data_IF_469496659048
#
_entry.id   IF_469496659048
#
_cell.length_a   1.000
_cell.length_b   1.000
_cell.length_c   1.000
_cell.angle_alpha   90.00
_cell.angle_beta   90.00
_cell.angle_gamma   90.00
#
_symmetry.space_group_name_H-M   'P 1'
#
loop_
_entity.id
_entity.type
_entity.pdbx_description
1 polymer ?
#
# COMPACT_ATOMS: atom_id res chain seq x y z
N UNK A 1 7.33 21.86 10.96
CA UNK A 1 7.56 20.67 9.75
C UNK A 1 7.49 19.60 9.88
N UNK A 2 6.37 19.03 9.38
CA UNK A 2 5.85 17.43 9.77
C UNK A 2 7.11 16.74 9.28
N UNK A 3 6.89 15.68 10.22
CA UNK A 3 7.60 14.27 9.83
C UNK A 3 6.58 13.15 9.04
N UNK A 4 7.41 12.92 8.03
CA UNK A 4 6.59 12.00 6.42
C UNK A 4 6.99 10.84 7.41
N UNK A 5 6.34 9.61 7.19
CA UNK A 5 6.74 8.20 7.11
C UNK A 5 5.50 7.81 5.94
N UNK A 6 5.74 6.52 4.91
CA UNK A 6 5.21 6.52 4.21
C UNK A 6 4.26 4.87 4.02
N UNK A 7 3.30 4.25 3.96
CA UNK A 7 3.07 2.86 4.27
C UNK A 7 2.38 2.71 2.29
N UNK A 8 3.24 1.71 2.15
CA UNK A 8 3.13 1.10 0.78
C UNK A 8 2.58 -0.58 1.16
N UNK A 9 2.78 -1.35 -0.26
CA UNK A 9 2.74 -2.79 0.22
C UNK A 9 1.95 -3.53 -0.46
N UNK A 10 1.77 -4.59 -0.72
CA UNK A 10 0.54 -5.76 -2.05
C UNK A 10 -1.11 -5.58 -1.03
N UNK A 11 -1.46 -5.32 -1.97
CA UNK A 11 -2.98 -5.40 -1.58
C UNK A 11 -3.66 -6.29 -0.97
N UNK A 12 -4.69 -6.29 0.12
CA UNK A 12 -5.39 -7.08 0.92
C UNK A 12 -4.37 -7.85 2.04
N UNK A 13 -3.64 -7.32 2.25
CA UNK A 13 -2.53 -7.28 3.33
C UNK A 13 -2.52 -6.77 4.41
N UNK A 14 -3.53 -6.13 4.67
CA UNK A 14 -3.93 -5.52 6.26
C UNK A 14 -3.41 -4.28 6.65
N UNK A 15 -3.59 -3.49 4.95
CA UNK A 15 -2.76 -1.26 5.72
C UNK A 15 -3.91 -0.74 5.92
N UNK A 16 -5.11 -1.09 6.08
CA UNK A 16 -6.05 -0.20 6.34
C UNK A 16 -6.33 -0.85 8.30
N UNK A 17 -6.27 -2.21 8.33
CA UNK A 17 -6.16 -2.10 9.71
C UNK A 17 -4.75 -1.65 10.86
N UNK A 18 -3.41 -1.69 9.78
CA UNK A 18 -1.96 -1.15 10.43
C UNK A 18 -2.64 0.31 10.79
N UNK A 19 -3.18 1.14 9.38
CA UNK A 19 -3.70 2.32 9.43
C UNK A 19 -4.62 2.95 10.30
N UNK A 20 -5.23 1.78 10.93
CA UNK A 20 -6.45 2.32 12.35
C UNK A 20 -6.04 1.53 13.46
N UNK A 21 -4.55 0.86 14.04
CA UNK A 21 -3.48 0.61 14.93
C UNK A 21 -2.82 1.65 14.93
N UNK A 22 -2.29 2.24 14.17
CA UNK A 22 -1.23 3.67 13.83
C UNK A 22 -2.09 4.52 14.30
N UNK A 23 -3.28 5.01 14.24
CA UNK A 23 -4.14 6.39 14.48
C UNK A 23 -4.42 6.46 15.38
N UNK A 24 -4.43 5.95 16.34
CA UNK A 24 -4.77 5.66 17.52
C UNK A 24 -3.42 6.51 18.48
N UNK A 25 -2.35 6.87 17.99
CA UNK A 25 -1.32 7.19 18.67
C UNK A 25 -1.26 8.97 18.09
N UNK A 26 -2.15 9.70 19.30
CA UNK A 26 -2.28 11.23 19.31
C UNK A 26 -1.43 12.24 18.55
N UNK A 27 -0.12 11.66 18.53
CA UNK A 27 1.22 12.09 17.53
C UNK A 27 0.67 12.11 16.16
N UNK A 28 0.02 10.64 16.00
CA UNK A 28 -0.12 10.21 14.28
C UNK A 28 -0.87 10.72 13.60
N UNK A 29 -1.28 10.86 12.57
CA UNK A 29 -1.82 10.96 11.36
C UNK A 29 -2.16 10.30 10.24
N UNK A 30 -2.46 9.46 10.07
CA UNK A 30 -2.80 8.21 9.16
C UNK A 30 -3.51 8.06 8.06
N UNK A 31 -3.21 8.70 7.00
CA UNK A 31 -4.01 8.35 5.91
C UNK A 31 -4.28 7.15 5.15
N UNK A 32 -5.84 6.04 4.91
CA UNK A 32 -6.23 5.44 4.46
C UNK A 32 -5.81 5.17 2.89
N UNK A 33 -5.68 6.65 1.86
CA UNK A 33 -5.43 6.43 1.00
C UNK A 33 -5.02 7.62 0.57
N UNK A 34 -3.85 8.52 -0.51
CA UNK A 34 -3.53 9.73 -0.59
C UNK A 34 -3.11 9.60 -1.60
N UNK A 35 -3.35 11.17 -3.36
CA UNK A 35 -2.85 11.30 -4.29
C UNK A 35 -1.28 11.77 -4.27
N UNK A 36 -0.89 11.99 -2.74
CA UNK A 36 0.40 12.64 -2.95
C UNK A 36 1.31 12.09 -3.89
N UNK A 37 1.89 10.17 -3.78
CA UNK A 37 2.47 10.08 -4.46
C UNK A 37 2.14 10.30 -5.59
N UNK A 38 1.05 10.39 -6.85
CA UNK A 38 1.00 10.95 -8.25
C UNK A 38 1.17 12.12 -8.23
N UNK A 39 0.97 12.96 -7.39
CA UNK A 39 0.65 14.68 -7.61
C UNK A 39 2.88 14.68 -7.74
N UNK A 40 3.55 14.35 -6.76
CA UNK A 40 5.06 14.21 -6.74
C UNK A 40 5.43 13.52 -7.59
N UNK A 41 4.90 12.51 -8.46
CA UNK A 41 5.56 11.84 -9.76
C UNK A 41 5.18 13.05 -10.82
N UNK A 42 4.30 13.08 -11.14
CA UNK A 42 3.83 14.02 -12.24
C UNK A 42 4.54 15.33 -12.64
N UNK A 43 4.82 16.25 -10.93
CA UNK A 43 5.54 17.26 -10.67
C UNK A 43 6.81 17.07 -11.20
N UNK A 44 7.80 15.78 -11.01
CA UNK A 44 8.84 15.06 -10.81
C UNK A 44 9.19 15.18 -12.52
N UNK A 45 8.48 14.66 -12.96
CA UNK A 45 7.76 14.31 -14.55
C UNK A 45 8.37 15.30 -15.38
N UNK A 46 7.21 16.20 -15.04
CA UNK A 46 7.32 17.19 -15.72
C UNK A 46 8.36 18.42 -15.68
N UNK A 47 9.09 18.10 -14.36
CA UNK A 47 10.21 19.03 -13.96
C UNK A 47 11.06 18.35 -14.57
N UNK A 48 11.55 17.29 -15.10
CA UNK A 48 12.76 16.49 -15.96
C UNK A 48 12.67 16.58 -17.08
N UNK A 49 10.83 16.87 -18.24
CA UNK A 49 11.08 16.16 -19.35
C UNK A 49 10.81 17.26 -20.01
N UNK A 50 9.23 17.78 -19.06
CA UNK A 50 8.70 18.22 -20.42
C UNK A 50 8.44 20.24 -20.87
N UNK A 51 9.27 20.67 -19.34
CA UNK A 51 8.95 22.13 -19.66
C UNK A 51 10.11 22.77 -19.79
N UNK A 52 10.19 23.90 -20.76
CA UNK A 52 11.49 24.25 -21.40
C UNK A 52 11.61 25.51 -20.64
N UNK A 53 10.60 26.12 -19.80
CA UNK A 53 10.63 27.05 -18.52
C UNK A 53 11.81 26.91 -17.74
N UNK A 54 11.79 25.25 -16.77
CA UNK A 54 12.27 24.44 -16.04
C UNK A 54 13.73 24.90 -16.23
N UNK A 55 14.32 24.59 -17.63
CA UNK A 55 15.63 24.80 -18.34
C UNK A 55 16.15 26.09 -18.16
N UNK A 56 15.16 27.07 -18.38
CA UNK A 56 15.68 28.40 -18.24
C UNK A 56 15.62 28.60 -17.20
N UNK A 57 14.81 28.20 -16.20
CA UNK A 57 14.82 28.47 -14.52
C UNK A 57 15.39 27.98 -13.82
N UNK A 58 17.04 28.28 -13.16
CA UNK A 58 17.57 27.62 -12.52
C UNK A 58 17.87 27.51 -11.52
N UNK A 59 16.81 27.86 -10.59
CA UNK A 59 17.14 28.02 -9.48
C UNK A 59 17.12 26.25 -8.23
N UNK A 60 18.53 25.84 -8.12
CA UNK A 60 18.63 24.27 -7.58
C UNK A 60 17.78 23.85 -6.96
N UNK A 61 17.28 24.63 -5.75
CA UNK A 61 16.29 23.98 -4.78
C UNK A 61 14.78 24.32 -5.30
N UNK A 62 14.73 24.53 -6.25
CA UNK A 62 12.66 24.82 -6.67
C UNK A 62 12.31 23.45 -6.63
N UNK A 63 12.45 22.49 -7.00
CA UNK A 63 12.16 21.04 -7.22
C UNK A 63 12.00 21.00 -5.80
N UNK A 64 12.92 20.50 -4.99
CA UNK A 64 12.87 20.43 -3.57
C UNK A 64 11.88 20.85 -2.92
N UNK A 65 12.09 22.37 -2.88
CA UNK A 65 10.92 23.75 -1.85
C UNK A 65 9.73 23.04 -2.49
N UNK A 66 9.17 22.39 -3.77
CA UNK A 66 8.06 22.10 -4.37
C UNK A 66 7.41 20.72 -3.66
N UNK A 67 8.59 19.85 -3.61
CA UNK A 67 7.98 18.34 -2.79
C UNK A 67 7.30 18.63 -1.36
N UNK A 68 8.82 19.33 -0.75
CA UNK A 68 8.32 19.74 0.42
C UNK A 68 6.81 20.87 1.14
N UNK A 69 6.87 21.16 0.09
CA UNK A 69 5.59 22.42 0.05
C UNK A 69 4.62 21.80 -0.24
N UNK A 70 4.36 20.95 -1.04
CA UNK A 70 2.84 19.65 -1.59
C UNK A 70 3.07 19.04 -0.67
N UNK A 71 3.55 17.88 0.26
CA UNK A 71 3.39 17.26 1.47
C UNK A 71 2.84 18.10 2.57
N UNK A 72 3.37 18.85 2.72
CA UNK A 72 3.03 19.96 4.04
C UNK A 72 1.98 20.53 3.51
N UNK A 73 1.50 21.14 2.52
CA UNK A 73 0.21 21.71 2.01
C UNK A 73 -0.80 20.88 2.02
N UNK A 74 -0.57 19.59 1.57
CA UNK A 74 -1.50 18.58 1.54
C UNK A 74 -2.27 18.28 3.06
N UNK A 75 -1.56 18.07 3.96
CA UNK A 75 -1.84 17.78 4.99
C UNK A 75 -1.16 19.51 6.29
N UNK A 76 -1.97 20.35 5.59
CA UNK A 76 -1.76 21.46 6.29
C UNK A 76 -3.13 21.47 7.41
N UNK A 77 -3.84 21.05 6.89
CA UNK A 77 -5.30 21.05 8.13
C UNK A 77 -5.22 19.46 8.69
N UNK A 78 -3.83 19.18 9.24
CA UNK A 78 -3.49 18.18 10.29
C UNK A 78 -3.00 18.62 11.70
N UNK A 79 -3.41 18.67 12.37
CA UNK A 79 -2.64 18.90 13.72
C UNK A 79 -0.95 18.21 14.36
N UNK A 80 -1.75 17.24 13.92
CA UNK A 80 -0.52 16.01 13.96
C UNK A 80 1.29 16.39 13.76
N UNK A 81 1.99 16.10 14.31
CA UNK A 81 3.03 16.43 13.73
C UNK A 81 3.86 15.41 13.10
N UNK A 82 3.49 13.90 13.29
CA UNK A 82 3.86 12.58 12.56
C UNK A 82 3.01 12.53 11.41
N UNK A 83 3.07 11.90 10.01
CA UNK A 83 2.17 11.99 9.29
C UNK A 83 2.45 10.38 8.33
N UNK A 84 1.52 9.67 8.49
CA UNK A 84 1.95 8.47 7.38
C UNK A 84 1.13 8.51 6.55
N UNK A 85 2.05 8.39 5.04
CA UNK A 85 0.71 8.55 4.09
C UNK A 85 0.73 7.79 3.24
N UNK A 86 -0.37 6.96 2.59
CA UNK A 86 -0.79 5.70 2.27
C UNK A 86 -0.66 5.58 0.64
N UNK A 87 0.12 5.15 -0.10
CA UNK A 87 0.01 4.89 -1.34
C UNK A 87 0.71 3.50 -1.95
N UNK A 88 0.09 3.02 -3.03
CA UNK A 88 0.56 1.42 -3.04
C UNK A 88 1.95 1.61 -3.88
N UNK A 89 2.38 2.98 -3.96
CA UNK A 89 3.32 3.75 -5.20
C UNK A 89 4.67 3.75 -4.78
N UNK A 90 5.02 3.76 -2.86
CA UNK A 90 5.85 4.37 -2.28
C UNK A 90 6.73 3.21 -1.98
N UNK A 91 6.29 1.91 -2.54
CA UNK A 91 7.50 1.37 -2.51
C UNK A 91 8.40 0.86 -3.75
N UNK A 92 8.12 1.77 -4.89
CA UNK A 92 8.04 2.03 -5.81
C UNK A 92 9.96 1.97 -5.93
N UNK A 93 10.62 2.14 -6.97
CA UNK A 93 12.26 2.48 -6.67
C UNK A 93 12.40 4.12 -7.24
N UNK A 94 11.80 4.06 -8.33
CA UNK A 94 10.80 5.93 -8.94
C UNK A 94 10.79 6.65 -7.63
N UNK A 95 10.09 6.67 -6.68
CA UNK A 95 9.72 7.69 -5.20
C UNK A 95 10.85 7.49 -4.67
N UNK A 96 11.69 6.44 -4.40
CA UNK A 96 12.61 6.51 -3.26
C UNK A 96 14.34 6.85 -4.34
N UNK A 97 14.14 6.65 -4.75
CA UNK A 97 14.77 7.21 -5.51
C UNK A 97 14.85 8.81 -6.08
N UNK A 98 14.05 9.54 -6.31
CA UNK A 98 13.31 10.71 -6.48
C UNK A 98 13.56 11.37 -5.40
N UNK A 99 13.19 11.04 -4.07
CA UNK A 99 13.40 11.20 -2.75
C UNK A 99 14.66 11.56 -2.47
N UNK A 100 15.25 10.73 -2.87
CA UNK A 100 16.95 10.68 -2.12
C UNK A 100 17.53 11.85 -3.00
N UNK A 101 17.02 11.84 -4.04
CA UNK A 101 17.97 12.92 -5.58
C UNK A 101 17.17 14.30 -4.96
N UNK A 102 16.25 14.65 -4.42
CA UNK A 102 15.16 15.69 -4.51
C UNK A 102 15.87 16.18 -3.33
N UNK A 103 15.32 15.58 -2.14
CA UNK A 103 15.27 15.92 -0.94
C UNK A 103 16.43 15.90 -0.24
N UNK A 104 17.08 15.06 -0.44
CA UNK A 104 18.73 15.12 0.30
C UNK A 104 18.50 14.06 0.98
N UNK A 105 17.59 13.14 1.55
CA UNK A 105 17.43 12.25 2.64
C UNK A 105 16.89 10.97 2.24
N UNK A 106 16.40 10.26 2.69
CA UNK A 106 15.95 8.65 3.09
C UNK A 106 14.65 8.64 3.28
N UNK A 107 13.61 7.96 2.49
CA UNK A 107 12.11 7.71 3.15
C UNK A 107 12.25 6.63 4.00
N UNK A 108 11.46 6.41 4.43
CA UNK A 108 11.00 5.16 5.22
C UNK A 108 9.87 5.06 5.24
N UNK A 109 9.52 3.79 4.56
CA UNK A 109 8.47 3.28 3.42
C UNK A 109 7.70 1.77 4.77
N UNK A 110 6.77 1.76 5.24
CA UNK A 110 6.00 0.36 5.81
C UNK A 110 5.27 -0.22 4.63
N UNK A 111 5.81 -1.52 4.34
CA UNK A 111 5.82 -2.66 3.64
C UNK A 111 4.53 -3.56 3.98
N UNK A 112 3.60 -3.78 3.77
CA UNK A 112 2.58 -5.07 4.14
C UNK A 112 2.66 -5.78 2.93
N UNK A 113 2.82 -6.99 3.20
CA UNK A 113 3.49 -8.09 3.03
C UNK A 113 2.47 -9.11 2.79
N UNK A 114 2.12 -10.58 2.00
CA UNK A 114 0.85 -11.77 2.17
C UNK A 114 1.78 -12.56 0.96
N UNK A 115 1.61 -13.49 1.14
CA UNK A 115 1.49 -14.48 0.38
C UNK A 115 0.43 -14.33 -0.92
N UNK A 116 0.80 -14.62 -2.60
CA UNK A 116 0.29 -14.69 -3.79
C UNK A 116 -1.19 -14.99 -3.57
N UNK A 117 -0.68 -16.19 -3.52
CA UNK A 117 -2.45 -17.47 -2.84
C UNK A 117 -3.20 -16.10 -2.03
N UNK A 118 -3.24 -16.12 -0.73
CA UNK A 118 -3.79 -15.70 0.31
C UNK A 118 -4.39 -14.21 -0.19
N UNK A 119 -3.57 -13.12 -1.22
CA UNK A 119 -3.96 -11.80 -1.21
C UNK A 119 -4.67 -12.26 -2.63
N UNK A 120 -4.83 -13.23 -3.72
CA UNK A 120 -5.79 -13.78 -4.57
C UNK A 120 -7.19 -14.05 -4.33
N UNK A 121 -6.81 -15.62 -3.24
CA UNK A 121 -7.81 -15.76 -2.56
C UNK A 121 -9.02 -15.09 -1.50
N UNK A 122 -8.08 -13.90 -1.44
CA UNK A 122 -9.11 -13.06 -0.48
C UNK A 122 -9.84 -11.99 -1.40
N UNK A 123 -9.16 -11.41 -2.69
CA UNK A 123 -9.81 -10.92 -3.76
C UNK A 123 -11.17 -11.80 -3.92
N UNK A 124 -10.68 -13.23 -4.42
CA UNK A 124 -11.61 -14.11 -5.00
C UNK A 124 -12.75 -13.96 -3.89
N UNK A 125 -12.60 -14.66 -2.65
CA UNK A 125 -13.97 -14.62 -1.07
C UNK A 125 -14.21 -13.61 -1.58
N UNK A 126 -13.77 -12.25 -1.29
CA UNK A 126 -14.55 -11.31 -1.82
C UNK A 126 -15.85 -10.91 -2.77
N UNK A 127 -14.66 -11.16 -4.17
CA UNK A 127 -15.92 -10.88 -5.34
C UNK A 127 -17.14 -12.07 -4.96
N UNK A 128 -16.76 -13.53 -4.92
CA UNK A 128 -17.63 -14.32 -4.13
C UNK A 128 -18.91 -13.84 -3.60
N UNK A 129 -18.89 -13.07 -2.39
CA UNK A 129 -19.67 -12.31 -1.69
C UNK A 129 -20.22 -11.40 -2.57
N UNK A 130 -19.99 -11.00 -3.25
CA UNK A 130 -20.47 -9.60 -3.85
C UNK A 130 -21.30 -9.79 -5.36
N UNK A 131 -21.51 -10.56 -5.67
CA UNK A 131 -22.30 -11.27 -7.00
C UNK A 131 -22.87 -10.29 -7.63
N UNK A 132 -23.74 -9.43 -6.69
CA UNK A 132 -24.90 -8.27 -7.43
C UNK A 132 -24.21 -7.53 -7.51
N UNK A 133 -22.91 -6.91 -7.19
CA UNK A 133 -21.99 -5.77 -7.52
C UNK A 133 -21.26 -6.07 -8.96
N UNK A 134 -21.22 -5.24 -9.95
CA UNK A 134 -20.05 -4.94 -11.06
C UNK A 134 -19.08 -4.71 -10.50
N UNK A 135 -17.89 -5.81 -9.94
CA UNK A 135 -16.57 -5.42 -9.57
C UNK A 135 -15.54 -5.26 -10.75
N UNK A 136 -14.23 -4.67 -10.28
CA UNK A 136 -13.45 -3.96 -11.76
C UNK A 136 -12.57 -5.04 -12.58
N UNK A 137 -13.03 -6.33 -11.73
CA UNK A 137 -12.05 -7.40 -12.34
C UNK A 137 -12.80 -7.81 -13.58
N UNK A 138 -13.64 -8.40 -13.09
CA UNK A 138 -15.11 -8.71 -13.89
C UNK A 138 -15.17 -7.62 -15.17
N UNK A 139 -15.16 -6.29 -14.57
CA UNK A 139 -15.53 -5.72 -16.21
C UNK A 139 -14.13 -5.39 -16.85
N UNK A 140 -12.92 -5.04 -16.52
CA UNK A 140 -12.20 -6.11 -17.10
C UNK A 140 -11.83 -7.12 -18.34
N UNK A 141 -12.22 -7.86 -17.67
CA UNK A 141 -12.59 -9.56 -18.67
C UNK A 141 -13.66 -9.04 -19.19
N UNK A 142 -14.72 -8.63 -19.01
CA UNK A 142 -15.96 -8.97 -20.09
C UNK A 142 -15.27 -7.35 -21.36
N UNK A 143 -14.74 -6.13 -20.72
CA UNK A 143 -14.33 -5.61 -21.84
C UNK A 143 -13.09 -6.24 -23.14
N UNK A 144 -12.40 -7.25 -22.27
CA UNK A 144 -11.62 -7.82 -23.03
C UNK A 144 -12.00 -9.15 -23.81
N UNK A 145 -13.44 -9.55 -23.75
CA UNK A 145 -14.35 -10.74 -24.19
C UNK A 145 -13.85 -12.20 -23.65
N UNK A 146 -13.20 -12.04 -22.72
CA UNK A 146 -12.65 -12.74 -21.90
C UNK A 146 -13.71 -13.91 -20.43
N UNK A 147 -13.25 -14.88 -20.80
CA UNK A 147 -14.69 -15.77 -19.73
C UNK A 147 -14.03 -15.18 -18.07
N UNK A 148 -15.75 -15.17 -17.45
CA UNK A 148 -15.51 -14.61 -16.07
C UNK A 148 -14.98 -16.14 -15.33
N UNK A 149 -14.06 -16.26 -14.95
CA UNK A 149 -13.96 -17.86 -14.07
C UNK A 149 -12.60 -17.31 -13.14
N UNK A 150 -12.27 -17.90 -12.47
CA UNK A 150 -11.27 -18.29 -11.00
C UNK A 150 -10.20 -17.73 -11.41
N UNK A 151 -9.57 -18.27 -12.56
CA UNK A 151 -8.45 -18.27 -13.12
C UNK A 151 -7.69 -17.21 -14.16
N UNK A 152 -8.77 -16.85 -14.74
CA UNK A 152 -8.74 -15.28 -15.73
C UNK A 152 -9.11 -14.04 -14.47
N UNK A 153 -9.69 -14.22 -13.12
CA UNK A 153 -9.37 -13.33 -12.45
C UNK A 153 -8.04 -13.44 -11.96
N UNK A 154 -7.54 -14.22 -11.54
CA UNK A 154 -6.37 -14.47 -11.12
C UNK A 154 -5.25 -13.89 -11.66
N UNK A 155 -5.31 -14.03 -13.20
CA UNK A 155 -4.38 -13.20 -14.30
C UNK A 155 -4.41 -11.66 -14.80
N UNK A 156 -5.71 -11.18 -14.41
CA UNK A 156 -5.81 -10.44 -14.73
C UNK A 156 -5.39 -9.65 -13.12
N UNK A 157 -5.57 -9.76 -11.85
CA UNK A 157 -4.77 -9.78 -10.65
C UNK A 157 -3.11 -9.34 -10.97
N UNK A 158 -2.97 -10.54 -11.43
CA UNK A 158 -1.28 -10.82 -11.88
C UNK A 158 -0.71 -9.78 -12.95
N UNK A 159 -1.11 -9.09 -13.54
CA UNK A 159 -0.63 -8.45 -14.82
C UNK A 159 0.13 -7.44 -14.24
N UNK A 160 1.03 -6.51 -14.64
CA UNK A 160 1.87 -5.56 -14.54
C UNK A 160 1.33 -4.19 -15.18
N UNK A 161 0.27 -3.90 -15.03
CA UNK A 161 -0.86 -3.04 -14.80
C UNK A 161 -0.88 -2.30 -13.63
N UNK A 162 -0.91 -1.11 -13.64
CA UNK A 162 -0.57 0.06 -12.74
C UNK A 162 -1.71 -0.37 -11.25
N UNK A 163 -1.43 -0.36 -10.54
CA UNK A 163 -1.69 -0.73 -9.02
C UNK A 163 -2.43 -2.50 -8.79
N UNK A 164 -2.21 -3.16 -9.71
CA UNK A 164 -2.05 -4.26 -9.46
C UNK A 164 -1.49 -5.00 -8.87
N UNK A 165 -2.14 -6.73 -8.35
CA UNK A 165 -1.33 -7.22 -7.13
C UNK A 165 0.08 -7.50 -8.00
N UNK A 166 0.08 -7.65 -9.75
CA UNK A 166 1.30 -8.22 -10.17
C UNK A 166 2.37 -7.13 -10.17
N UNK A 167 1.61 -5.89 -10.46
CA UNK A 167 2.51 -4.84 -10.29
C UNK A 167 3.16 -4.55 -9.26
N UNK A 168 2.39 -4.39 -8.07
CA UNK A 168 3.14 -4.25 -6.74
C UNK A 168 4.05 -4.89 -6.15
N UNK A 169 3.69 -6.38 -6.18
CA UNK A 169 4.64 -7.28 -6.18
C UNK A 169 5.71 -7.27 -7.02
N UNK A 170 6.07 -6.81 -8.33
CA UNK A 170 7.09 -6.75 -9.11
C UNK A 170 7.96 -5.61 -8.35
N UNK A 171 7.70 -4.51 -8.27
CA UNK A 171 7.60 -3.31 -7.71
C UNK A 171 8.38 -3.18 -6.61
N UNK A 172 7.77 -4.07 -5.52
CA UNK A 172 8.43 -3.80 -3.92
C UNK A 172 9.74 -5.23 -4.29
N UNK A 173 9.46 -6.25 -4.70
CA UNK A 173 10.45 -6.80 -5.19
C UNK A 173 12.16 -6.58 -5.99
N UNK A 174 11.73 -5.56 -6.88
CA UNK A 174 12.92 -4.55 -7.43
C UNK A 174 13.70 -3.77 -6.25
N UNK A 175 12.40 -2.85 -5.57
CA UNK A 175 13.15 -2.46 -4.45
C UNK A 175 13.49 -3.11 -3.41
N UNK A 176 13.25 -4.27 -3.35
CA UNK A 176 14.39 -4.96 -1.72
C UNK A 176 15.07 -5.58 -2.09
N UNK A 177 15.77 -5.69 -3.57
CA UNK A 177 16.80 -6.52 -3.91
C UNK A 177 17.54 -5.31 -4.75
N UNK A 178 17.57 -3.87 -4.37
CA UNK A 178 18.33 -2.76 -4.72
C UNK A 178 19.17 -2.04 -3.58
N UNK A 179 19.55 -1.18 -3.29
CA UNK A 179 20.22 -0.19 -2.29
C UNK A 179 18.96 -0.05 -1.87
N UNK A 180 17.42 0.36 -2.43
CA UNK A 180 16.54 0.89 -1.41
C UNK A 180 15.69 -0.32 -0.11
N UNK A 181 16.60 -1.23 -0.27
CA UNK A 181 16.13 -2.23 1.03
C UNK A 181 15.81 -1.57 2.20
N UNK A 182 16.89 -0.86 2.52
CA UNK A 182 17.16 0.10 3.76
C UNK A 182 15.75 0.64 4.20
N UNK A 183 15.69 1.28 3.22
CA UNK A 183 13.98 2.20 3.30
C UNK A 183 12.86 1.34 3.19
N UNK A 184 12.81 0.22 3.05
CA UNK A 184 11.61 -0.72 3.18
C UNK A 184 11.59 -1.61 4.74
N UNK A 185 10.77 -1.58 5.64
CA UNK A 185 10.00 -2.21 7.30
C UNK A 185 8.88 -3.27 6.29
N UNK A 186 9.30 -4.41 5.84
CA UNK A 186 8.25 -5.35 5.88
C UNK A 186 7.40 -5.76 7.10
N UNK A 187 6.05 -6.29 6.88
CA UNK A 187 5.29 -6.48 7.83
C UNK A 187 4.62 -7.77 7.11
N UNK A 188 4.63 -8.77 7.60
CA UNK A 188 3.80 -9.96 6.89
C UNK A 188 2.61 -9.66 8.06
N UNK A 189 0.94 -9.61 7.14
CA UNK A 189 -0.18 -9.83 7.69
C UNK A 189 -0.17 -10.89 8.65
N UNK A 190 0.43 -12.29 8.50
CA UNK A 190 0.61 -13.34 9.82
C UNK A 190 0.98 -13.03 10.91
N UNK A 191 1.99 -12.24 10.85
CA UNK A 191 3.10 -11.81 12.11
C UNK A 191 1.78 -10.52 12.74
N UNK A 192 1.42 -9.66 11.91
CA UNK A 192 0.65 -8.36 12.41
C UNK A 192 -0.62 -8.77 13.53
N UNK A 193 -1.22 -10.03 12.62
CA UNK A 193 -2.17 -10.80 13.51
C UNK A 193 -1.63 -11.74 14.98
N UNK A 194 -0.51 -12.51 14.68
CA UNK A 194 -0.58 -13.43 15.91
C UNK A 194 0.48 -12.83 16.58
N UNK A 195 0.88 -12.25 16.30
CA UNK A 195 2.51 -11.05 17.49
C UNK A 195 2.29 -9.67 17.46
N UNK A 196 1.16 -8.99 17.10
CA UNK A 196 0.85 -7.78 17.14
C UNK A 196 1.74 -6.74 17.43
N UNK A 197 1.92 -6.91 18.80
CA UNK A 197 2.93 -6.24 19.76
C UNK A 197 4.74 -6.23 19.56
N UNK A 198 5.13 -7.59 18.95
CA UNK A 198 6.34 -7.45 18.31
C UNK A 198 6.39 -6.44 17.51
N UNK A 199 5.38 -6.72 16.58
CA UNK A 199 5.35 -6.06 15.12
C UNK A 199 5.61 -4.59 15.44
N UNK A 200 4.61 -3.96 16.14
CA UNK A 200 4.58 -2.74 16.55
C UNK A 200 5.83 -2.07 16.76
N UNK A 201 6.47 -2.53 18.06
CA UNK A 201 7.97 -2.54 18.79
C UNK A 201 8.86 -2.39 17.70
N UNK A 202 9.01 -3.19 16.43
CA UNK A 202 9.57 -3.27 15.42
C UNK A 202 9.48 -1.99 14.61
N UNK A 203 8.49 -2.17 14.25
CA UNK A 203 7.67 -0.90 13.55
C UNK A 203 8.66 0.72 13.86
N UNK A 204 8.13 1.09 15.31
CA UNK A 204 8.35 1.66 15.98
C UNK A 204 10.09 2.33 15.93
N UNK A 205 10.75 1.03 16.40
CA UNK A 205 11.81 1.06 15.81
C UNK A 205 12.82 1.64 14.94
N UNK A 206 11.84 1.28 13.99
CA UNK A 206 11.96 1.66 12.41
C UNK A 206 12.12 3.14 12.15
N UNK A 207 10.70 3.47 12.74
CA UNK A 207 10.71 5.15 12.43
C UNK A 207 11.32 5.74 13.34
N UNK A 208 11.89 5.30 14.67
CA UNK A 208 12.65 5.75 15.44
C UNK A 208 11.76 7.00 16.57
N UNK A 209 10.70 6.42 16.55
CA UNK A 209 9.69 7.02 17.63
C UNK A 209 9.36 5.76 18.39
N UNK A 210 9.22 6.45 20.05
CA UNK A 210 8.71 6.11 21.23
C UNK A 210 7.59 5.31 21.20
N UNK A 211 7.35 3.63 21.60
CA UNK A 211 6.26 2.65 21.79
C UNK A 211 5.46 3.59 21.84
N UNK A 212 3.94 3.33 21.22
CA UNK A 212 2.53 3.75 22.32
C UNK A 212 2.00 2.61 22.02
N UNK A 213 1.36 2.36 23.35
CA UNK A 213 1.31 0.71 23.09
C UNK A 213 -1.04 1.14 23.04
N UNK A 214 -0.80 -0.20 22.09
CA UNK A 214 -2.22 0.25 21.01
C UNK A 214 -2.81 -0.68 21.94
N UNK A 215 -4.35 -0.27 21.80
CA UNK A 215 -5.61 -1.24 21.78
C UNK A 215 -6.02 -2.35 20.29
N UNK A 216 -5.94 -3.48 20.76
CA UNK A 216 -6.12 -3.95 19.45
C UNK A 216 -7.94 -5.20 19.52
N UNK A 217 -8.57 -4.71 20.66
CA UNK A 217 -9.77 -5.54 20.45
C UNK A 217 -11.15 -4.39 20.16
N UNK A 218 -10.49 -3.34 19.97
CA UNK A 218 -11.69 -2.25 19.77
C UNK A 218 -10.95 -1.33 18.45
N UNK A 219 -10.63 -1.79 17.48
CA UNK A 219 -10.29 -1.18 16.13
C UNK A 219 -11.31 -0.42 15.84
N UNK A 220 -11.07 0.64 15.20
CA UNK A 220 -12.28 2.01 14.54
C UNK A 220 -11.38 2.36 12.94
N UNK A 221 -12.13 1.68 11.74
CA UNK A 221 -11.66 2.80 10.89
C UNK A 221 -11.43 4.27 10.99
N UNK A 222 -10.57 4.32 10.55
CA UNK A 222 -10.11 5.76 10.11
C UNK A 222 -10.70 6.88 9.33
N UNK A 223 -11.52 6.23 8.68
CA UNK A 223 -12.35 6.86 7.45
C UNK A 223 -13.31 5.36 6.93
N UNK A 224 -14.51 5.82 6.21
CA UNK A 224 -15.40 4.75 5.76
C UNK A 224 -15.41 5.23 4.58
N UNK A 225 -14.62 3.72 3.44
CA UNK A 225 -14.72 4.04 1.96
C UNK A 225 -15.72 3.49 1.34
N UNK A 226 -16.14 4.10 0.33
CA UNK A 226 -17.29 4.23 -0.44
C UNK A 226 -16.41 2.92 -1.39
N UNK A 227 -16.34 1.87 -0.82
CA UNK A 227 -16.13 0.22 -1.53
C UNK A 227 -16.79 -0.01 -2.90
N UNK A 228 -18.35 -0.28 -2.56
CA UNK A 228 -19.31 -0.43 -3.69
C UNK A 228 -19.27 0.66 -4.64
N UNK A 229 -18.86 1.61 -4.33
CA UNK A 229 -18.81 2.58 -5.39
C UNK A 229 -17.80 2.42 -6.71
N UNK A 230 -16.74 2.63 -5.51
CA UNK A 230 -15.23 2.95 -6.47
C UNK A 230 -14.94 1.53 -6.88
N UNK A 231 -15.49 0.31 -6.37
CA UNK A 231 -14.37 -1.17 -6.56
C UNK A 231 -15.67 -2.21 -7.36
N UNK A 232 -16.94 -1.55 -7.19
CA UNK A 232 -17.94 -2.60 -7.34
C UNK A 232 -17.64 -3.57 -6.04
N UNK A 233 -17.04 -3.29 -5.04
CA UNK A 233 -16.91 -4.39 -3.78
C UNK A 233 -17.28 -4.04 -2.42
N UNK A 234 -18.11 -4.36 -1.99
CA UNK A 234 -18.93 -4.13 -0.43
C UNK A 234 -17.01 -4.50 0.88
N UNK A 235 -16.74 -4.02 1.43
CA UNK A 235 -16.18 -4.34 2.42
C UNK A 235 -14.83 -4.44 1.98
N UNK A 236 -14.12 -4.00 0.79
CA UNK A 236 -12.93 -4.16 0.26
C UNK A 236 -11.61 -3.41 1.04
N UNK A 237 -11.50 -2.67 2.06
CA UNK A 237 -11.10 -1.97 3.09
C UNK A 237 -12.03 -1.69 4.19
N UNK A 238 -12.69 -2.74 4.78
CA UNK A 238 -13.22 -2.77 5.86
C UNK A 238 -12.41 -3.06 7.14
N UNK A 239 -12.45 -2.69 8.41
CA UNK A 239 -11.28 -2.81 9.52
C UNK A 239 -12.54 -3.57 10.21
N UNK A 240 -11.83 -4.75 10.65
CA UNK A 240 -12.98 -5.34 12.39
C UNK A 240 -12.42 -4.52 13.37
N UNK A 241 -13.36 -4.66 14.04
CA UNK A 241 -13.01 -4.51 15.49
C UNK A 241 -11.85 -4.97 16.55
N UNK A 242 -11.49 -6.70 15.77
CA UNK A 242 -10.07 -7.41 15.97
C UNK A 242 -9.93 -7.96 15.38
N UNK A 243 -8.18 -8.24 15.51
CA UNK A 243 -7.52 -8.76 14.23
C UNK A 243 -7.91 -10.32 14.31
N UNK A 244 -8.08 -11.03 13.39
CA UNK A 244 -8.03 -12.02 13.17
C UNK A 244 -7.89 -13.18 12.19
N UNK A 245 -7.58 -13.93 11.56
CA UNK A 245 -7.20 -14.98 10.69
C UNK A 245 -8.18 -15.04 9.86
N UNK A 246 -7.94 -14.82 8.49
CA UNK A 246 -9.12 -15.87 7.30
C UNK A 246 -9.81 -16.86 7.90
N UNK A 247 -11.19 -16.63 8.13
CA UNK A 247 -12.41 -17.65 8.38
C UNK A 247 -12.47 -18.83 7.42
N UNK A 248 -11.56 -19.23 6.27
CA UNK A 248 -11.88 -19.81 5.06
C UNK A 248 -10.34 -20.20 4.48
N UNK A 249 -10.38 -21.65 4.32
CA UNK A 249 -9.17 -22.11 3.48
C UNK A 249 -9.12 -21.38 2.14
N UNK A 250 -7.80 -20.95 1.77
CA UNK A 250 -7.41 -20.01 0.58
C UNK A 250 -7.36 -20.96 -0.37
N UNK A 251 -6.93 -22.13 -0.53
CA UNK A 251 -6.70 -23.56 -0.98
C UNK A 251 -8.77 -23.91 -2.14
N UNK A 252 -9.21 -23.84 -0.72
CA UNK A 252 -10.57 -24.25 -1.37
C UNK A 252 -11.02 -23.07 -2.33
N UNK A 253 -10.99 -21.91 -1.93
CA UNK A 253 -11.05 -20.72 -2.78
C UNK A 253 -10.84 -20.65 -4.23
N UNK A 254 -9.36 -20.90 -4.03
CA UNK A 254 -8.76 -20.53 -5.39
C UNK A 254 -8.92 -22.27 -6.59
N UNK A 255 -8.91 -23.12 -5.54
CA UNK A 255 -8.53 -24.63 -6.10
C UNK A 255 -7.10 -25.04 -5.94
N UNK A 256 -6.97 -26.45 -5.43
CA UNK A 256 -5.67 -26.67 -5.60
C UNK A 256 -4.71 -26.68 -6.32
N UNK A 257 -4.51 -26.69 -7.72
CA UNK A 257 -4.02 -26.33 -9.01
C UNK A 257 -3.40 -24.70 -8.91
N UNK A 258 -4.52 -24.31 -8.63
CA UNK A 258 -3.62 -22.48 -8.77
C UNK A 258 -3.33 -22.32 -7.24
N UNK A 259 -3.23 -22.20 -6.47
CA UNK A 259 -2.65 -22.40 -5.23
C UNK A 259 -1.21 -22.91 -5.08
N UNK A 260 -0.74 -23.97 -5.81
CA UNK A 260 -0.08 -24.92 -5.95
C UNK A 260 1.24 -23.93 -7.32
N UNK A 261 0.27 -23.03 -8.10
CA UNK A 261 1.26 -22.78 -9.29
C UNK A 261 1.37 -20.81 -8.60
N UNK A 262 0.44 -20.16 -7.37
CA UNK A 262 1.34 -19.09 -7.00
C UNK A 262 2.22 -19.28 -5.56
N UNK A 263 2.04 -20.51 -4.80
CA UNK A 263 2.45 -20.68 -3.80
C UNK A 263 4.13 -20.17 -4.03
N UNK A 264 5.00 -20.05 -2.77
CA UNK A 264 6.49 -19.75 -3.04
C UNK A 264 6.93 -18.94 -3.18
N UNK A 265 6.14 -17.81 -3.61
CA UNK A 265 6.95 -16.54 -4.31
C UNK A 265 7.19 -15.92 -3.17
N UNK A 266 7.37 -15.79 -2.44
CA UNK A 266 7.81 -14.73 -0.82
C UNK A 266 9.46 -14.55 -1.01
N UNK A 267 9.55 -13.95 -1.64
CA UNK A 267 11.17 -13.34 -1.89
C UNK A 267 11.96 -12.85 -0.56
N UNK A 268 10.98 -12.09 0.41
CA UNK A 268 11.03 -11.52 1.70
C UNK A 268 11.56 -12.43 3.04
N UNK A 269 10.75 -14.33 2.66
CA UNK A 269 11.62 -14.99 3.27
C UNK A 269 12.80 -15.79 2.93
N UNK A 270 13.59 -15.36 1.92
CA UNK A 270 14.73 -15.92 1.81
C UNK A 270 15.68 -15.51 2.84
#
# INVERSE_FOLDING_TARGET
>A
MKQFFYIAGLPRTGSSVLCAILNQNPKFHVSTASPLSNILYRITDDWRNNINQVKTYSHPDSLRNLWLHIQEGLYAHVDEEIIFDKSRAWHMRDPLESYREIVGSEMKVICLVDSIPDILGSFIHLIERNKDLDNFIDNQLREEGAVINTENRCKVMLRQTTESVGWCFQNLKDSYFSTNRKNLHLIERVDLISKPEEVLKKLYLFIQEDYFPHELFNLKATREENDSIIYGMKNLHRVEAKLYHRRYNVEDVLGPELYQRFSGKEFWRV
#
